data_IF_700828869513
#
_entry.id   IF_700828869513
#
_cell.length_a   1.000
_cell.length_b   1.000
_cell.length_c   1.000
_cell.angle_alpha   90.00
_cell.angle_beta   90.00
_cell.angle_gamma   90.00
#
_symmetry.space_group_name_H-M   'P 1'
#
loop_
_entity.id
_entity.type
_entity.pdbx_description
1 polymer ?
#
# COMPACT_ATOMS: atom_id res chain seq x y z
N UNK A 1 -18.72 10.38 -52.94
CA UNK A 1 -17.90 11.94 -52.36
C UNK A 1 -17.94 11.53 -50.86
N UNK A 2 -16.80 10.84 -50.03
CA UNK A 2 -16.79 10.22 -49.25
C UNK A 2 -16.95 11.22 -48.25
N UNK A 3 -17.87 11.05 -46.72
CA UNK A 3 -17.95 11.63 -45.96
C UNK A 3 -16.77 11.18 -44.74
N UNK A 4 -15.73 11.55 -43.95
CA UNK A 4 -14.55 11.23 -43.58
C UNK A 4 -15.20 10.86 -42.17
N UNK A 5 -14.74 10.03 -41.57
CA UNK A 5 -14.44 10.22 -40.00
C UNK A 5 -14.44 11.00 -39.29
N UNK A 6 -14.92 11.08 -37.99
CA UNK A 6 -15.03 11.28 -36.33
C UNK A 6 -15.59 11.10 -35.33
N UNK A 7 -15.27 10.64 -34.28
CA UNK A 7 -14.50 10.37 -33.67
C UNK A 7 -15.09 9.01 -32.77
N UNK A 8 -14.99 8.32 -32.01
CA UNK A 8 -15.13 7.72 -31.04
C UNK A 8 -14.72 8.31 -29.75
N UNK A 9 -15.80 8.82 -29.23
CA UNK A 9 -15.52 9.30 -27.85
C UNK A 9 -16.24 7.95 -26.78
N UNK A 10 -14.64 7.06 -26.86
CA UNK A 10 -15.11 6.11 -26.53
C UNK A 10 -15.65 6.31 -25.04
N UNK A 11 -16.27 5.45 -24.40
CA UNK A 11 -16.98 5.20 -23.09
C UNK A 11 -16.21 5.48 -22.13
N UNK A 12 -16.63 6.78 -21.35
CA UNK A 12 -16.02 7.32 -20.12
C UNK A 12 -16.24 5.81 -19.09
N UNK A 13 -15.40 5.37 -19.19
CA UNK A 13 -15.68 4.29 -17.86
C UNK A 13 -15.68 4.80 -16.38
N UNK A 14 -16.71 4.70 -16.15
CA UNK A 14 -16.71 5.28 -14.51
C UNK A 14 -16.17 3.82 -13.93
N UNK A 15 -14.96 3.94 -13.99
CA UNK A 15 -13.94 3.26 -13.21
C UNK A 15 -14.55 3.43 -11.70
N UNK A 16 -15.19 2.81 -11.10
CA UNK A 16 -15.44 2.64 -10.25
C UNK A 16 -13.84 2.43 -9.11
N UNK A 17 -13.56 3.39 -8.07
CA UNK A 17 -12.83 3.52 -7.02
C UNK A 17 -13.23 2.21 -6.45
N UNK A 18 -13.00 0.88 -6.98
CA UNK A 18 -12.82 -0.38 -6.24
C UNK A 18 -11.54 -0.23 -5.03
N UNK A 19 -11.87 0.13 -4.45
CA UNK A 19 -10.60 0.29 -3.17
C UNK A 19 -9.61 -1.22 -3.28
N UNK A 20 -9.32 -1.74 -4.14
CA UNK A 20 -8.29 -3.00 -4.22
C UNK A 20 -7.00 -2.37 -3.56
N UNK A 21 -6.77 -2.49 -2.51
CA UNK A 21 -5.68 -2.14 -2.01
C UNK A 21 -4.68 -2.73 -2.68
N UNK A 22 -4.14 -2.02 -3.31
CA UNK A 22 -2.74 -2.78 -4.58
C UNK A 22 -1.89 -2.94 -3.53
N UNK A 23 -1.03 -4.41 -4.33
CA UNK A 23 0.45 -4.57 -4.00
C UNK A 23 1.39 -3.17 -3.54
N UNK A 24 1.06 -2.41 -4.51
CA UNK A 24 2.23 -1.25 -4.45
C UNK A 24 1.92 -0.47 -3.25
N UNK A 25 0.16 -0.43 -2.70
CA UNK A 25 0.12 0.66 -1.68
C UNK A 25 0.45 -0.10 -0.51
N UNK A 26 0.57 -1.49 -0.47
CA UNK A 26 1.04 -2.32 0.81
C UNK A 26 2.53 -2.29 1.21
N UNK A 27 3.36 -2.14 -0.04
CA UNK A 27 4.37 -1.77 -0.11
C UNK A 27 5.21 -0.59 0.33
N UNK A 28 4.31 0.16 0.02
CA UNK A 28 4.18 1.89 0.31
C UNK A 28 4.28 2.11 2.23
N UNK A 29 3.26 1.07 2.37
CA UNK A 29 2.92 1.32 3.67
C UNK A 29 4.22 0.52 5.01
N UNK A 30 4.47 -0.49 4.18
CA UNK A 30 5.49 -1.25 4.91
C UNK A 30 6.78 -0.23 5.08
N UNK A 31 7.13 0.11 3.84
CA UNK A 31 8.55 1.44 3.82
C UNK A 31 8.52 2.19 4.62
N UNK A 32 6.67 3.12 5.00
CA UNK A 32 6.50 4.35 5.87
C UNK A 32 6.36 3.55 7.60
N UNK A 33 6.31 2.75 7.40
CA UNK A 33 6.59 1.78 9.06
C UNK A 33 7.77 1.79 9.08
N UNK A 34 8.96 1.39 8.36
CA UNK A 34 10.24 0.96 8.55
C UNK A 34 10.89 2.22 8.84
N UNK A 35 10.38 3.53 8.01
CA UNK A 35 11.11 5.01 8.50
C UNK A 35 10.24 5.08 9.47
N UNK A 36 9.14 4.85 10.35
CA UNK A 36 8.85 5.53 11.34
C UNK A 36 9.88 4.83 12.58
N UNK A 37 9.83 3.59 12.33
CA UNK A 37 10.62 2.90 13.46
C UNK A 37 12.30 3.21 13.26
N UNK A 38 12.59 3.28 12.31
CA UNK A 38 13.72 3.74 12.63
C UNK A 38 13.72 5.56 12.78
N UNK A 39 13.27 6.16 13.27
CA UNK A 39 13.02 7.51 13.62
C UNK A 39 12.69 7.72 14.90
N UNK A 40 12.00 6.61 15.30
CA UNK A 40 11.78 5.87 16.62
C UNK A 40 12.46 5.72 17.54
N UNK A 41 13.58 5.25 16.74
CA UNK A 41 14.57 4.52 17.49
C UNK A 41 15.49 5.90 17.78
N UNK A 42 15.50 6.47 17.11
CA UNK A 42 16.43 7.74 17.07
C UNK A 42 15.66 8.69 17.67
N UNK A 43 14.79 8.80 18.10
CA UNK A 43 13.78 9.70 19.28
C UNK A 43 14.47 10.19 20.55
N UNK A 44 13.88 11.03 21.13
CA UNK A 44 14.34 11.31 22.61
C UNK A 44 13.00 10.77 23.56
N UNK A 45 12.29 10.03 22.89
CA UNK A 45 11.19 9.43 23.64
C UNK A 45 11.41 8.52 25.30
N UNK A 46 11.35 8.31 26.00
CA UNK A 46 11.64 7.58 27.21
C UNK A 46 11.53 6.00 26.44
N UNK A 47 12.58 5.54 27.57
CA UNK A 47 12.71 4.08 27.14
C UNK A 47 11.28 3.30 26.92
N UNK A 48 10.36 3.57 28.45
CA UNK A 48 8.64 3.12 27.74
C UNK A 48 8.30 3.38 26.73
N UNK A 49 7.96 4.43 26.24
CA UNK A 49 7.13 5.28 25.56
C UNK A 49 7.91 4.52 24.06
N UNK A 50 8.88 4.79 23.77
CA UNK A 50 9.95 4.18 22.46
C UNK A 50 9.58 2.74 22.43
N UNK A 51 9.58 1.93 23.55
CA UNK A 51 9.38 0.50 23.54
C UNK A 51 7.74 -0.09 22.65
N UNK A 52 6.99 0.75 23.35
CA UNK A 52 5.53 0.79 22.95
C UNK A 52 5.49 1.00 21.71
N UNK A 53 5.73 1.83 20.98
CA UNK A 53 5.33 2.51 19.55
C UNK A 53 6.47 1.58 19.08
N UNK A 54 7.59 1.48 19.16
CA UNK A 54 8.32 0.45 18.75
C UNK A 54 7.52 -1.46 18.04
N UNK A 55 7.14 -1.70 19.47
CA UNK A 55 6.12 -2.71 19.29
C UNK A 55 4.70 -2.75 18.24
N UNK A 56 4.43 -1.71 18.59
CA UNK A 56 3.18 -1.43 17.80
C UNK A 56 3.20 -1.09 16.46
N UNK A 57 4.37 -0.55 16.00
CA UNK A 57 4.95 -0.64 14.80
C UNK A 57 5.71 -2.29 14.05
N UNK A 58 6.25 -2.57 14.68
CA UNK A 58 6.56 -4.26 14.25
C UNK A 58 5.49 -4.80 14.26
N UNK A 59 4.23 -4.72 14.97
CA UNK A 59 2.88 -6.00 14.94
C UNK A 59 2.39 -5.10 13.61
N UNK A 60 2.06 -3.78 13.10
CA UNK A 60 1.36 -3.32 11.94
C UNK A 60 2.22 -3.96 10.50
N UNK A 61 3.84 -3.83 10.91
CA UNK A 61 4.76 -4.17 9.80
C UNK A 61 4.58 -5.82 9.26
N UNK A 62 4.21 -6.67 10.55
CA UNK A 62 3.61 -8.08 10.44
C UNK A 62 2.61 -8.44 9.90
N UNK A 63 1.69 -7.86 10.19
CA UNK A 63 0.91 -7.63 9.79
C UNK A 63 0.86 -7.42 7.53
N UNK A 64 1.11 -6.04 7.68
CA UNK A 64 1.15 -5.36 6.51
C UNK A 64 1.60 -6.48 5.50
N UNK A 65 3.17 -7.68 6.02
CA UNK A 65 3.83 -8.38 4.79
C UNK A 65 3.19 -9.76 4.89
N UNK A 66 2.54 -9.93 6.34
CA UNK A 66 1.79 -11.09 5.93
C UNK A 66 0.81 -10.91 4.94
N UNK A 67 -0.22 -9.63 5.27
CA UNK A 67 -1.38 -9.05 3.83
C UNK A 67 -0.46 -9.15 2.02
N UNK A 68 0.63 -9.06 2.54
CA UNK A 68 1.32 -8.35 0.77
C UNK A 68 1.64 -10.07 0.39
N UNK A 69 2.07 -10.88 1.63
CA UNK A 69 2.98 -12.36 0.84
C UNK A 69 1.15 -13.06 0.70
N UNK A 70 -0.13 -12.91 0.83
CA UNK A 70 -1.28 -13.37 0.31
C UNK A 70 -1.44 -12.66 -1.16
N UNK A 71 -1.13 -11.54 -1.06
CA UNK A 71 -2.11 -11.04 -2.03
C UNK A 71 -0.54 -11.44 -3.27
N UNK A 72 0.63 -11.56 -3.29
CA UNK A 72 1.53 -12.29 -4.07
C UNK A 72 1.32 -13.41 -4.49
N UNK A 73 0.64 -14.26 -3.39
CA UNK A 73 0.61 -15.76 -3.66
C UNK A 73 -0.77 -15.65 -4.63
N UNK A 74 -1.45 -14.62 -4.42
CA UNK A 74 -3.15 -14.91 -4.97
C UNK A 74 -2.76 -14.34 -6.40
N UNK A 75 -1.51 -13.48 -6.48
CA UNK A 75 -1.54 -13.11 -8.09
C UNK A 75 -0.36 -13.91 -8.76
N UNK A 76 0.03 -14.79 -8.29
CA UNK A 76 1.11 -15.61 -8.97
C UNK A 76 0.51 -16.88 -9.26
N UNK A 77 -0.89 -17.70 -8.88
CA UNK A 77 -1.53 -18.64 -8.33
C UNK A 77 -2.61 -18.20 -10.02
N UNK A 78 -2.69 -17.03 -10.45
CA UNK A 78 -3.52 -16.59 -11.74
C UNK A 78 -2.90 -16.81 -12.94
#
# INVERSE_FOLDING_TARGET
>A
MSISAISSVSASAYASSTSTVSVAQIKRQIATLQKKIQAEQASNDDAQTKAAKLQLYQTQLTQLQLQLQQLQQASAAS
#
